data_IF_188301980363
#
_entry.id   IF_188301980363
#
_cell.length_a   1.000
_cell.length_b   1.000
_cell.length_c   1.000
_cell.angle_alpha   90.00
_cell.angle_beta   90.00
_cell.angle_gamma   90.00
#
_symmetry.space_group_name_H-M   'P 1'
#
loop_
_entity.id
_entity.type
_entity.pdbx_description
1 polymer ?
#
# COMPACT_ATOMS: atom_id res chain seq x y z
N UNK A 1 -18.54 -28.21 -0.18
CA UNK A 1 -17.26 -29.08 -0.58
C UNK A 1 -15.64 -28.71 0.28
N UNK A 2 -15.78 -27.94 0.99
CA UNK A 2 -14.57 -27.24 1.50
C UNK A 2 -13.95 -27.71 2.78
N UNK A 3 -14.24 -28.73 3.14
CA UNK A 3 -14.23 -29.16 4.59
C UNK A 3 -12.87 -30.15 4.68
N UNK A 4 -12.16 -30.70 3.30
CA UNK A 4 -11.98 -32.03 3.23
C UNK A 4 -10.52 -31.85 3.79
N UNK A 5 -9.58 -30.49 3.80
CA UNK A 5 -8.32 -29.98 3.61
C UNK A 5 -7.91 -29.58 5.08
N UNK A 6 -8.91 -30.15 5.72
CA UNK A 6 -8.27 -29.74 7.81
C UNK A 6 -7.82 -30.98 8.07
N UNK A 7 -6.88 -31.82 7.49
CA UNK A 7 -6.38 -33.27 8.03
C UNK A 7 -5.37 -33.03 8.67
N UNK A 8 -5.48 -32.97 9.99
CA UNK A 8 -4.06 -32.80 10.92
C UNK A 8 -3.35 -33.90 10.85
N UNK A 9 -2.61 -33.97 9.68
CA UNK A 9 -1.41 -34.79 9.79
C UNK A 9 -0.45 -34.39 10.23
N UNK A 10 -0.09 -34.56 11.17
CA UNK A 10 1.39 -33.85 12.44
C UNK A 10 2.80 -34.53 11.20
N UNK A 11 2.78 -33.98 10.18
CA UNK A 11 4.43 -34.22 9.63
C UNK A 11 5.06 -33.15 9.87
N UNK A 12 6.05 -33.64 10.99
CA UNK A 12 7.24 -32.67 10.75
C UNK A 12 7.84 -31.95 9.57
N UNK A 13 7.39 -31.99 8.55
CA UNK A 13 8.50 -32.20 7.47
C UNK A 13 7.39 -30.65 6.43
N UNK A 14 6.02 -30.28 7.00
CA UNK A 14 5.34 -29.14 6.61
C UNK A 14 5.70 -27.95 6.60
N UNK A 15 6.39 -27.71 8.14
CA UNK A 15 7.25 -26.57 8.83
C UNK A 15 8.47 -26.07 7.22
N UNK A 16 8.97 -27.08 6.50
CA UNK A 16 10.30 -27.00 5.96
C UNK A 16 9.99 -26.84 4.72
N UNK A 17 8.84 -27.51 4.40
CA UNK A 17 8.22 -27.38 2.69
C UNK A 17 7.72 -26.04 2.77
N UNK A 18 6.95 -25.65 3.70
CA UNK A 18 6.19 -23.92 3.95
C UNK A 18 7.59 -23.17 3.80
N UNK A 19 8.35 -22.89 5.01
CA UNK A 19 10.17 -23.00 5.41
C UNK A 19 10.82 -22.22 3.51
N UNK A 20 11.54 -23.84 2.76
CA UNK A 20 11.59 -23.81 1.53
C UNK A 20 11.27 -23.21 0.10
N UNK A 21 9.50 -22.90 0.73
CA UNK A 21 8.67 -22.48 -0.70
C UNK A 21 8.58 -20.77 -0.12
N UNK A 22 8.78 -20.42 0.92
CA UNK A 22 8.25 -18.94 1.54
C UNK A 22 10.02 -18.54 0.86
N UNK A 23 11.20 -18.74 1.36
CA UNK A 23 12.35 -18.52 0.53
C UNK A 23 12.84 -18.49 -1.10
N UNK A 24 12.47 -19.97 -1.32
CA UNK A 24 12.27 -19.93 -2.70
C UNK A 24 11.81 -18.37 -3.98
N UNK A 25 10.44 -18.05 -2.86
CA UNK A 25 9.69 -17.33 -3.31
C UNK A 25 10.30 -15.97 -2.76
N UNK A 26 10.91 -15.72 -1.60
CA UNK A 26 11.94 -14.39 -1.64
C UNK A 26 12.82 -14.57 -2.37
N UNK A 27 13.91 -15.15 -2.74
CA UNK A 27 14.79 -15.46 -2.86
C UNK A 27 14.86 -15.02 -4.78
N UNK A 28 13.72 -15.81 -5.25
CA UNK A 28 13.09 -15.13 -6.72
C UNK A 28 12.67 -13.33 -6.76
N UNK A 29 12.26 -12.34 -5.69
CA UNK A 29 12.17 -11.06 -5.27
C UNK A 29 12.69 -10.81 -5.50
N UNK A 30 14.49 -11.36 -4.50
CA UNK A 30 15.24 -10.59 -4.15
C UNK A 30 15.99 -10.70 -5.81
N UNK A 31 15.94 -11.61 -6.14
CA UNK A 31 16.82 -11.97 -7.72
C UNK A 31 16.53 -10.48 -8.57
N UNK A 32 15.01 -10.67 -8.82
CA UNK A 32 14.00 -9.66 -9.91
C UNK A 32 14.24 -8.03 -9.34
N UNK A 33 14.25 -7.55 -7.49
CA UNK A 33 15.18 -6.30 -6.86
C UNK A 33 16.72 -5.90 -7.06
N UNK A 34 17.13 -6.94 -7.14
CA UNK A 34 18.85 -7.17 -7.65
C UNK A 34 19.16 -6.74 -9.25
N UNK A 35 18.33 -7.36 -9.48
CA UNK A 35 18.42 -7.41 -11.51
C UNK A 35 17.91 -5.65 -11.41
N UNK A 36 16.71 -5.16 -11.04
CA UNK A 36 16.64 -3.42 -10.87
C UNK A 36 17.38 -2.79 -11.18
N UNK A 37 17.86 -3.15 -9.64
CA UNK A 37 18.78 -2.34 -9.02
C UNK A 37 20.44 -2.41 -9.69
N UNK A 38 21.16 -3.38 -10.47
CA UNK A 38 21.88 -3.28 -11.57
C UNK A 38 21.87 -2.86 -12.45
N UNK A 39 20.76 -3.03 -13.59
CA UNK A 39 20.26 -2.20 -14.15
C UNK A 39 20.14 -0.96 -14.12
N UNK A 40 19.40 0.12 -13.05
CA UNK A 40 19.50 0.71 -12.59
C UNK A 40 20.50 1.94 -12.70
N UNK A 41 21.52 0.87 -12.20
CA UNK A 41 23.37 1.74 -12.13
C UNK A 41 23.57 1.42 -13.52
N UNK A 42 23.15 1.01 -14.52
CA UNK A 42 23.60 1.10 -16.07
C UNK A 42 23.16 1.96 -16.89
N UNK A 43 22.29 2.76 -16.88
CA UNK A 43 21.46 3.73 -17.21
C UNK A 43 21.52 4.84 -17.36
N UNK A 44 22.81 5.58 -17.77
CA UNK A 44 23.45 6.89 -17.65
C UNK A 44 21.96 7.73 -18.35
N UNK A 45 21.44 8.54 -17.82
CA UNK A 45 20.01 9.61 -17.90
C UNK A 45 18.82 8.70 -17.83
N UNK A 46 18.69 7.47 -16.80
CA UNK A 46 17.80 7.44 -16.67
C UNK A 46 16.48 8.27 -15.90
N UNK A 47 16.54 9.67 -15.42
CA UNK A 47 16.38 10.54 -14.85
C UNK A 47 15.22 11.11 -16.05
N UNK A 48 15.68 10.86 -17.24
CA UNK A 48 15.16 11.86 -18.40
C UNK A 48 14.24 10.86 -19.11
N UNK A 49 14.10 9.61 -18.94
CA UNK A 49 13.39 8.49 -19.45
C UNK A 49 12.02 8.49 -18.51
N UNK A 50 11.27 9.16 -17.41
CA UNK A 50 10.17 9.05 -17.11
C UNK A 50 10.43 7.87 -16.11
N UNK A 51 11.51 7.53 -15.20
CA UNK A 51 11.86 6.51 -14.57
C UNK A 51 11.55 6.88 -13.22
N UNK A 52 11.93 8.38 -12.45
CA UNK A 52 11.46 8.99 -11.42
C UNK A 52 9.55 8.97 -11.61
N UNK A 53 8.85 9.08 -12.18
CA UNK A 53 7.55 9.41 -12.46
C UNK A 53 7.25 7.62 -12.14
N UNK A 54 7.65 6.49 -12.35
CA UNK A 54 7.30 4.80 -12.73
C UNK A 54 7.04 4.73 -11.15
N UNK A 55 7.99 5.30 -10.44
CA UNK A 55 7.73 4.54 -8.48
C UNK A 55 6.47 4.81 -8.29
N UNK A 56 6.11 6.29 -8.00
CA UNK A 56 5.18 6.96 -7.71
C UNK A 56 3.61 6.32 -8.11
N UNK A 57 3.39 6.00 -9.61
CA UNK A 57 2.37 5.94 -10.45
C UNK A 57 2.41 4.01 -9.75
N UNK A 58 3.43 3.34 -10.14
CA UNK A 58 3.08 2.30 -9.59
C UNK A 58 2.32 1.95 -7.90
N UNK A 59 2.75 3.08 -7.24
CA UNK A 59 2.34 3.26 -5.66
C UNK A 59 0.84 3.48 -5.80
N UNK A 60 0.15 4.71 -6.82
CA UNK A 60 -1.25 4.79 -7.10
C UNK A 60 -1.62 3.95 -7.62
N UNK A 61 -1.33 3.24 -8.36
CA UNK A 61 -2.19 2.21 -9.42
C UNK A 61 -2.16 1.06 -8.20
N UNK A 62 -1.43 1.02 -7.00
CA UNK A 62 -2.00 0.07 -6.20
C UNK A 62 -2.80 0.24 -5.30
N UNK A 63 -2.65 1.63 -5.08
CA UNK A 63 -4.12 1.81 -3.62
C UNK A 63 -4.77 1.92 -4.55
N UNK A 64 -5.34 2.51 -5.75
CA UNK A 64 -6.12 3.07 -6.69
C UNK A 64 -7.74 2.04 -5.94
N UNK A 65 -7.48 0.38 -6.52
CA UNK A 65 -8.49 -0.55 -5.85
C UNK A 65 -8.73 -0.90 -4.58
N UNK A 66 -8.58 -0.20 -3.66
CA UNK A 66 -8.38 -0.26 -2.59
C UNK A 66 -9.26 1.01 -1.88
N UNK A 67 -9.49 2.33 -2.71
CA UNK A 67 -10.14 3.26 -2.57
C UNK A 67 -11.61 3.22 -3.04
N UNK A 68 -12.74 2.73 -2.20
CA UNK A 68 -13.76 1.96 -2.78
C UNK A 68 -14.84 2.45 -2.09
N UNK A 69 -14.64 3.51 -0.81
CA UNK A 69 -15.88 4.10 -0.38
C UNK A 69 -15.29 5.57 -0.93
N UNK A 70 -16.23 6.25 0.09
CA UNK A 70 -16.47 8.28 -0.40
C UNK A 70 -15.43 8.08 1.21
N UNK A 71 -15.64 8.10 2.14
CA UNK A 71 -14.45 8.38 3.45
C UNK A 71 -13.64 7.96 2.70
N UNK A 72 -12.82 6.96 2.26
CA UNK A 72 -11.50 6.49 1.87
C UNK A 72 -10.87 7.49 0.83
N UNK A 73 -11.83 8.20 -0.39
CA UNK A 73 -11.85 9.08 -1.00
C UNK A 73 -11.14 10.48 -0.41
N UNK A 74 -12.18 11.14 0.62
CA UNK A 74 -11.99 12.09 1.46
C UNK A 74 -10.82 11.87 1.73
N UNK A 75 -10.25 11.02 2.68
CA UNK A 75 -9.03 10.49 3.54
C UNK A 75 -8.28 11.03 2.40
N UNK A 76 -8.05 9.99 1.18
CA UNK A 76 -6.91 10.39 0.22
C UNK A 76 -6.82 11.73 -0.43
N UNK A 77 -7.86 12.23 -0.77
CA UNK A 77 -7.74 14.19 -1.58
C UNK A 77 -6.85 14.79 -0.30
N UNK A 78 -7.47 14.78 1.24
CA UNK A 78 -6.77 15.16 2.52
C UNK A 78 -5.50 14.68 2.64
N UNK A 79 -4.72 13.74 2.57
CA UNK A 79 -3.70 13.41 2.71
C UNK A 79 -3.14 14.10 1.60
N UNK A 80 -3.52 14.03 0.35
CA UNK A 80 -2.78 14.71 -0.46
C UNK A 80 -2.23 15.88 -0.52
N UNK A 81 -3.42 16.88 -0.18
CA UNK A 81 -3.81 18.33 -0.28
C UNK A 81 -2.79 18.47 1.24
N UNK A 82 -2.84 18.47 2.09
CA UNK A 82 -2.07 18.75 3.37
C UNK A 82 -0.35 18.17 3.12
N UNK A 83 0.02 16.89 2.22
CA UNK A 83 1.32 16.67 1.98
C UNK A 83 1.58 17.92 1.00
N UNK A 84 1.00 18.78 0.73
CA UNK A 84 1.25 19.79 -0.76
C UNK A 84 2.09 20.74 -0.53
N UNK A 85 1.02 21.03 1.12
CA UNK A 85 0.84 22.18 2.03
C UNK A 85 2.12 22.46 2.72
N UNK A 86 1.73 21.03 3.01
CA UNK A 86 3.17 20.68 4.40
C UNK A 86 4.70 20.65 3.59
N UNK A 87 4.99 20.88 2.32
CA UNK A 87 5.51 20.38 1.88
C UNK A 87 7.01 21.32 2.18
N UNK A 88 7.04 22.41 2.52
CA UNK A 88 7.87 23.50 2.82
C UNK A 88 8.59 22.91 4.37
N UNK A 89 8.23 22.14 5.32
CA UNK A 89 8.86 21.36 6.46
C UNK A 89 9.96 20.55 6.17
N UNK A 90 11.13 21.10 6.73
CA UNK A 90 12.55 20.44 7.07
C UNK A 90 12.23 18.83 7.71
N UNK A 91 12.69 17.42 6.99
CA UNK A 91 12.83 16.24 7.65
C UNK A 91 11.86 15.54 7.82
N UNK A 92 10.83 15.14 6.63
CA UNK A 92 9.94 14.62 5.47
C UNK A 92 8.82 14.54 6.78
N UNK A 93 8.35 15.80 7.90
CA UNK A 93 7.45 15.38 8.76
C UNK A 93 6.40 15.59 8.03
N UNK A 94 5.94 16.75 7.77
CA UNK A 94 4.98 17.04 6.45
C UNK A 94 4.51 15.75 6.01
N UNK A 95 4.59 14.92 5.48
CA UNK A 95 4.07 13.52 5.19
C UNK A 95 3.67 12.24 6.30
N UNK A 96 4.11 12.68 7.49
CA UNK A 96 3.68 12.03 8.75
C UNK A 96 2.31 12.78 8.95
N UNK A 97 2.21 14.37 9.33
CA UNK A 97 1.39 14.87 9.82
C UNK A 97 0.14 15.01 8.44
N UNK A 98 0.65 14.44 7.35
CA UNK A 98 -0.40 15.16 6.05
C UNK A 98 -1.18 13.59 6.10
N UNK A 99 -0.63 12.57 6.60
CA UNK A 99 -1.35 10.88 6.56
C UNK A 99 -1.97 11.15 7.80
N UNK A 100 -1.48 11.92 9.30
CA UNK A 100 -2.90 11.67 10.22
C UNK A 100 -3.99 12.87 9.88
N UNK A 101 -3.34 13.95 9.07
CA UNK A 101 -4.51 14.66 8.73
C UNK A 101 -5.73 14.28 7.90
N UNK A 102 -5.08 13.59 6.89
CA UNK A 102 -6.06 12.40 6.19
C UNK A 102 -6.19 11.31 7.06
N UNK A 103 -6.14 10.79 7.90
CA UNK A 103 -6.96 9.73 8.77
C UNK A 103 -8.02 10.18 9.48
N UNK A 104 -7.75 11.28 10.10
CA UNK A 104 -8.71 11.82 10.88
C UNK A 104 -9.96 12.41 10.16
N UNK A 105 -9.43 13.09 8.89
CA UNK A 105 -10.71 13.14 7.74
C UNK A 105 -11.83 12.28 7.41
N UNK A 106 -10.94 11.45 7.28
CA UNK A 106 -11.32 10.17 6.52
C UNK A 106 -12.53 9.60 7.60
N UNK A 107 -11.69 9.19 9.13
CA UNK A 107 -12.60 8.77 10.31
C UNK A 107 -13.63 9.99 10.28
N UNK A 108 -13.65 11.32 10.05
CA UNK A 108 -14.78 12.26 10.55
C UNK A 108 -15.99 11.78 9.63
N UNK A 109 -15.20 11.76 7.75
CA UNK A 109 -16.56 11.18 6.77
C UNK A 109 -17.06 10.45 7.05
N UNK A 110 -16.49 9.44 7.93
CA UNK A 110 -17.35 7.49 8.15
C UNK A 110 -18.12 7.85 8.98
N UNK A 111 -17.81 8.76 10.16
CA UNK A 111 -18.24 9.05 10.95
C UNK A 111 -20.03 9.66 10.74
N UNK A 112 -20.06 10.91 9.99
CA UNK A 112 -21.06 11.58 9.39
C UNK A 112 -21.52 10.45 8.42
N UNK A 113 -21.26 9.83 7.78
CA UNK A 113 -22.28 8.87 6.72
C UNK A 113 -22.76 7.68 7.40
N UNK A 114 -22.19 7.05 8.80
CA UNK A 114 -22.98 5.88 9.07
C UNK A 114 -23.71 6.65 10.01
N UNK A 115 -24.42 8.09 10.35
CA UNK A 115 -25.20 8.55 11.60
C UNK A 115 -26.77 8.97 10.26
N UNK A 116 -25.93 9.18 9.52
CA UNK A 116 -27.08 9.36 8.47
C UNK A 116 -27.88 7.95 7.51
N UNK A 117 -26.70 7.13 7.79
CA UNK A 117 -27.29 5.69 7.20
C UNK A 117 -28.63 5.09 8.31
N UNK A 118 -28.14 5.45 9.62
CA UNK A 118 -28.89 5.01 11.07
C UNK A 118 -30.07 5.74 10.86
N UNK A 119 -29.98 7.08 10.40
CA UNK A 119 -31.18 7.83 10.39
C UNK A 119 -32.42 8.09 9.69
N UNK A 120 -31.48 7.30 8.22
CA UNK A 120 -32.84 6.65 7.27
C UNK A 120 -33.54 5.44 7.57
N UNK A 121 -33.00 4.92 8.25
CA UNK A 121 -33.72 3.13 8.40
C UNK A 121 -34.54 2.98 9.98
N UNK A 122 -34.32 4.27 10.30
CA UNK A 122 -35.40 4.44 11.45
C UNK A 122 -36.73 5.11 11.39
#
# INVERSE_FOLDING_TARGET
>A
TVHRFQKNDSSACKHWYQLGSSIAMYLNWQFWCFLGLALGNRIPDAQNWGLDVAMPVTFIGMIIPFVKTLPMVVCVLTAGAASLLTLAMPYKLGIVVSAFAGIAAGLMAQRIMNEKKGALQG
#
